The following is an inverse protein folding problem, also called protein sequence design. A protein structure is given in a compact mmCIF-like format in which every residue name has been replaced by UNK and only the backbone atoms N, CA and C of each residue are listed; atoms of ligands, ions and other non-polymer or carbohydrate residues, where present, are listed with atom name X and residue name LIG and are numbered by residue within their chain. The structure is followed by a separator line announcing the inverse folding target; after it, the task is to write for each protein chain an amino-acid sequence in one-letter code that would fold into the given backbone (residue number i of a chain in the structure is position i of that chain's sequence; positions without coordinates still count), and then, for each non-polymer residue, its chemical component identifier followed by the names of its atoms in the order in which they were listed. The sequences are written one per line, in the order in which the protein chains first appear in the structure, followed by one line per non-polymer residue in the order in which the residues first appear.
data_IF_694123579238
#
_entry.id   IF_694123579238
#
_cell.length_a   1.000
_cell.length_b   1.000
_cell.length_c   1.000
_cell.angle_alpha   90.00
_cell.angle_beta   90.00
_cell.angle_gamma   90.00
#
_symmetry.space_group_name_H-M   'P 1'
#
loop_
_entity.id
_entity.type
_entity.pdbx_description
1 polymer ?
#
# COMPACT_ATOMS: atom_id res chain seq x y z
N UNK A 1 1.61 0.56 5.78
CA UNK A 1 2.23 0.74 4.55
C UNK A 1 1.07 1.67 3.55
N UNK A 2 1.92 2.85 3.28
CA UNK A 2 1.50 4.12 2.83
C UNK A 2 2.08 4.14 1.30
N UNK A 3 1.98 3.37 0.11
CA UNK A 3 2.38 4.01 -0.61
C UNK A 3 2.37 5.62 -1.67
N UNK A 4 3.51 6.31 -1.57
CA UNK A 4 2.98 7.81 -2.63
C UNK A 4 3.57 7.65 -3.31
N UNK A 5 3.25 8.58 -4.28
CA UNK A 5 3.35 9.18 -5.99
C UNK A 5 2.90 10.41 -5.89
N UNK A 6 4.13 11.57 -5.11
CA UNK A 6 3.25 12.90 -5.86
C UNK A 6 2.00 13.58 -5.12
N UNK A 7 1.38 12.99 -4.24
CA UNK A 7 0.28 13.83 -3.20
C UNK A 7 1.28 15.01 -2.39
N UNK A 8 0.25 15.98 -2.03
CA UNK A 8 0.60 17.26 -1.39
C UNK A 8 0.83 16.76 0.32
N UNK A 9 1.47 17.76 0.73
CA UNK A 9 1.94 17.37 2.12
C UNK A 9 0.85 17.83 3.17
N UNK A 10 -0.02 18.54 2.89
CA UNK A 10 -1.43 18.64 3.48
C UNK A 10 -2.33 17.45 3.88
N UNK A 11 -2.00 16.54 2.16
CA UNK A 11 -3.02 14.77 2.01
C UNK A 11 -2.35 14.19 2.92
N UNK A 12 -0.90 14.05 2.70
CA UNK A 12 -0.01 13.03 2.98
C UNK A 12 -0.53 13.52 4.84
N UNK A 13 -0.21 14.37 5.50
CA UNK A 13 -0.42 14.66 6.53
C UNK A 13 -1.67 14.24 7.47
N UNK A 14 -2.78 14.50 6.88
CA UNK A 14 -4.12 13.89 7.56
C UNK A 14 -4.06 12.81 7.22
N UNK A 15 -3.78 11.96 6.52
CA UNK A 15 -3.46 10.26 6.48
C UNK A 15 -2.20 9.77 7.62
N UNK A 16 -1.17 10.12 7.48
CA UNK A 16 -0.32 9.22 8.83
C UNK A 16 -0.71 10.16 9.92
N UNK A 17 -1.15 11.41 10.18
CA UNK A 17 -1.66 11.65 11.52
C UNK A 17 -2.78 11.11 12.01
N UNK A 18 -4.01 10.78 10.71
CA UNK A 18 -4.50 9.66 11.36
C UNK A 18 -4.11 8.11 11.79
N UNK A 19 -3.63 8.16 10.62
CA UNK A 19 -3.24 6.57 11.44
C UNK A 19 -2.18 6.55 12.30
N UNK A 20 -1.41 7.64 12.86
CA UNK A 20 -0.49 7.22 14.10
C UNK A 20 -1.66 7.75 15.53
N UNK A 21 -2.94 8.59 15.12
CA UNK A 21 -3.66 8.08 16.21
C UNK A 21 -4.77 7.48 16.42
N UNK A 22 -4.46 6.47 15.50
CA UNK A 22 -5.42 5.41 15.78
C UNK A 22 -5.08 4.39 17.09
N UNK A 23 -6.47 3.84 17.09
CA UNK A 23 -6.40 3.52 18.57
C UNK A 23 -6.47 1.93 18.62
N UNK A 24 -4.59 1.76 18.69
CA UNK A 24 -3.79 0.00 18.57
C UNK A 24 -2.84 0.63 19.45
N UNK A 25 -1.89 -0.36 20.11
CA UNK A 25 -1.25 -0.10 20.46
C UNK A 25 0.44 0.86 20.11
N UNK A 26 1.07 1.95 20.04
CA UNK A 26 2.07 2.26 19.27
C UNK A 26 3.22 1.46 19.30
N UNK A 27 3.55 0.75 20.14
CA UNK A 27 4.86 0.02 20.21
C UNK A 27 4.44 -1.59 19.21
N UNK A 28 3.21 -1.47 18.66
CA UNK A 28 2.58 -2.45 17.71
C UNK A 28 2.32 -2.10 16.85
N UNK A 29 2.45 -1.15 16.23
CA UNK A 29 2.79 -0.21 15.00
C UNK A 29 3.95 0.14 14.21
N UNK A 30 3.61 0.35 12.88
CA UNK A 30 4.68 0.54 12.21
C UNK A 30 4.54 0.84 11.02
N UNK A 31 4.59 2.82 11.26
CA UNK A 31 4.44 3.37 9.68
C UNK A 31 5.48 3.27 8.99
N UNK A 32 5.07 2.80 7.66
CA UNK A 32 5.80 2.47 6.53
C UNK A 32 5.45 3.03 5.39
N UNK A 33 5.98 4.17 4.58
CA UNK A 33 5.81 4.71 3.99
C UNK A 33 6.89 4.41 2.49
N UNK A 34 6.27 4.03 1.00
CA UNK A 34 6.84 3.54 0.11
C UNK A 34 6.76 4.51 -1.18
N UNK A 35 7.42 5.47 -1.25
CA UNK A 35 7.74 6.79 -2.45
C UNK A 35 8.20 5.52 -3.92
N UNK A 36 7.09 5.97 -4.53
CA UNK A 36 6.83 5.17 -5.60
C UNK A 36 7.67 6.50 -7.13
N UNK A 37 9.31 6.49 -6.51
CA UNK A 37 10.16 7.54 -7.36
C UNK A 37 10.07 8.55 -6.70
N UNK A 38 11.25 9.60 -7.39
CA UNK A 38 11.45 10.90 -6.78
C UNK A 38 10.75 11.71 -7.49
N UNK A 39 9.42 11.84 -7.00
CA UNK A 39 8.37 13.04 -7.73
C UNK A 39 8.09 13.87 -6.81
N UNK A 40 7.44 15.08 -7.79
CA UNK A 40 7.05 16.38 -6.62
C UNK A 40 6.20 16.74 -7.28
N UNK A 41 4.70 17.14 -6.32
CA UNK A 41 3.69 17.44 -6.22
C UNK A 41 3.54 18.62 -7.41
N UNK A 42 2.53 18.83 -8.00
CA UNK A 42 2.29 20.10 -8.43
C UNK A 42 2.48 21.63 -7.93
N UNK A 43 1.95 21.28 -6.87
CA UNK A 43 1.28 22.83 -5.77
C UNK A 43 3.15 23.04 -4.82
N UNK A 44 3.68 21.84 -4.85
CA UNK A 44 4.97 21.54 -3.70
C UNK A 44 6.44 21.82 -4.70
N UNK A 45 7.27 22.81 -4.04
CA UNK A 45 8.66 22.65 -4.54
C UNK A 45 9.53 21.51 -4.05
N UNK A 46 9.47 20.83 -3.05
CA UNK A 46 10.17 19.89 -2.55
C UNK A 46 9.49 18.32 -2.78
N UNK A 47 10.28 17.34 -3.57
CA UNK A 47 10.17 16.16 -3.46
C UNK A 47 9.49 15.43 -2.77
N UNK A 48 8.39 14.66 -2.98
CA UNK A 48 7.30 14.27 -1.70
C UNK A 48 8.05 13.28 -0.43
N UNK A 49 9.33 12.88 -1.16
CA UNK A 49 9.71 12.24 0.02
C UNK A 49 10.48 12.61 1.01
N UNK A 50 11.02 14.20 0.71
CA UNK A 50 11.77 15.03 1.22
C UNK A 50 10.70 15.95 2.49
N UNK A 51 9.65 16.12 1.76
CA UNK A 51 7.91 16.54 2.41
C UNK A 51 7.83 15.73 3.88
N UNK A 52 7.81 14.49 3.64
CA UNK A 52 7.33 13.02 4.13
C UNK A 52 7.98 13.15 5.18
N UNK A 53 9.69 13.11 4.97
CA UNK A 53 10.72 13.27 6.18
C UNK A 53 10.91 14.59 6.83
N UNK A 54 10.86 15.21 6.26
CA UNK A 54 10.63 17.11 7.43
C UNK A 54 9.27 16.83 8.07
N UNK A 55 8.18 16.26 7.76
CA UNK A 55 7.09 16.30 8.18
C UNK A 55 7.06 15.59 9.75
N UNK A 56 7.62 14.14 9.41
CA UNK A 56 8.12 13.41 10.36
C UNK A 56 9.30 13.54 11.44
N UNK A 57 10.14 14.89 11.11
CA UNK A 57 11.02 15.09 11.98
C UNK A 57 12.86 14.04 11.86
N UNK A 58 12.42 13.93 10.51
CA UNK A 58 13.90 13.47 10.51
C UNK A 58 14.91 14.51 10.55
N UNK A 59 15.90 14.16 11.67
CA UNK A 59 17.11 14.58 11.44
C UNK A 59 18.58 14.67 11.08
N UNK A 60 18.20 13.66 10.61
CA UNK A 60 20.26 13.13 10.06
C UNK A 60 20.68 13.42 8.70
N UNK A 61 21.42 14.35 8.82
CA UNK A 61 22.16 14.73 7.68
C UNK A 61 23.31 14.36 6.78
N UNK A 62 23.03 12.90 6.62
CA UNK A 62 23.96 11.99 6.39
C UNK A 62 22.79 11.51 5.37
N UNK A 63 23.19 11.45 4.34
CA UNK A 63 21.93 11.00 3.16
C UNK A 63 22.53 9.23 3.04
N UNK A 64 21.27 7.93 3.56
CA UNK A 64 21.26 6.61 3.67
C UNK A 64 22.02 6.04 1.94
N UNK A 65 22.83 4.93 2.23
CA UNK A 65 23.65 4.26 0.74
C UNK A 65 22.64 3.65 -0.05
N UNK A 66 22.36 3.91 -1.17
CA UNK A 66 21.85 3.15 -2.57
C UNK A 66 21.89 1.85 -2.14
N UNK A 67 20.22 1.05 -2.04
CA UNK A 67 20.37 0.22 -2.04
C UNK A 67 19.79 -0.57 -3.28
N UNK A 68 20.17 -1.74 -3.51
CA UNK A 68 19.77 -2.15 -4.81
C UNK A 68 18.60 -3.29 -4.73
N UNK A 69 17.63 -3.46 -5.63
CA UNK A 69 16.53 -4.39 -5.58
C UNK A 69 16.27 -4.94 -7.06
N UNK A 70 15.79 -6.39 -7.36
CA UNK A 70 14.89 -6.27 -8.27
C UNK A 70 13.62 -5.77 -8.81
N UNK A 71 13.52 -5.04 -9.15
CA UNK A 71 11.82 -4.41 -9.43
C UNK A 71 10.98 -5.10 -10.50
N UNK A 72 9.86 -4.74 -11.08
CA UNK A 72 9.30 -5.17 -12.08
C UNK A 72 9.27 -4.54 -13.36
N UNK A 73 10.25 -3.55 -13.60
CA UNK A 73 10.75 -3.04 -14.32
C UNK A 73 10.81 -3.62 -14.99
N UNK A 74 11.14 -3.44 -16.83
CA UNK A 74 11.28 -4.38 -18.04
C UNK A 74 13.30 -3.78 -18.18
N UNK A 75 13.51 -5.06 -18.94
CA UNK A 75 14.67 -4.64 -19.25
C UNK A 75 16.30 -3.88 -17.82
N UNK A 76 16.71 -2.87 -18.51
CA UNK A 76 17.25 -1.85 -17.75
C UNK A 76 16.72 -1.31 -16.50
N UNK A 77 15.32 -1.36 -16.43
CA UNK A 77 14.45 -0.61 -15.54
C UNK A 77 14.31 -1.93 -14.11
N UNK A 78 14.72 -2.95 -14.95
CA UNK A 78 14.48 -4.16 -13.34
C UNK A 78 15.41 -4.25 -12.78
N UNK A 79 16.32 -3.56 -12.74
CA UNK A 79 17.60 -3.05 -11.44
C UNK A 79 17.05 -1.98 -11.33
N UNK A 80 16.73 -1.69 -9.64
CA UNK A 80 16.22 -0.43 -9.54
C UNK A 80 17.05 -0.32 -7.94
N UNK A 81 16.94 1.22 -7.18
CA UNK A 81 17.41 1.29 -6.00
C UNK A 81 16.42 1.89 -5.14
N UNK A 82 16.85 1.94 -3.90
CA UNK A 82 15.92 2.86 -2.79
C UNK A 82 16.83 3.13 -1.87
N UNK A 83 16.56 4.31 -1.37
CA UNK A 83 16.87 4.35 0.06
C UNK A 83 16.28 4.03 1.31
N UNK A 84 17.14 3.91 2.30
CA UNK A 84 16.05 3.74 3.69
C UNK A 84 16.02 4.52 4.51
N UNK A 85 15.21 5.13 5.43
CA UNK A 85 15.26 5.67 6.65
C UNK A 85 14.06 5.25 7.51
N UNK A 86 14.28 5.89 8.68
CA UNK A 86 13.86 4.85 9.97
C UNK A 86 13.62 6.05 11.04
N UNK A 87 12.96 5.94 11.96
CA UNK A 87 12.69 6.97 13.23
C UNK A 87 11.37 6.71 13.74
N UNK A 88 11.48 8.13 14.60
CA UNK A 88 10.21 7.95 15.39
C UNK A 88 9.24 9.08 15.19
N UNK A 89 7.97 8.86 15.40
CA UNK A 89 7.13 10.03 14.56
C UNK A 89 6.39 10.46 15.80
N UNK A 90 6.43 11.53 16.16
CA UNK A 90 5.95 12.28 17.85
C UNK A 90 4.47 12.98 17.26
N UNK A 91 3.07 12.51 17.88
CA UNK A 91 1.99 13.22 17.73
C UNK A 91 1.27 13.30 18.99
N UNK A 92 1.51 14.47 19.73
CA UNK A 92 0.29 15.00 20.61
C UNK A 92 0.91 13.68 22.14
N UNK A 93 -0.02 12.73 22.17
CA UNK A 93 1.09 11.83 23.02
C UNK A 93 0.80 10.14 22.52
N UNK A 94 1.01 10.02 21.26
CA UNK A 94 1.77 9.25 20.73
C UNK A 94 2.74 9.10 20.08
N UNK A 95 3.68 7.97 20.37
CA UNK A 95 5.02 7.70 19.62
C UNK A 95 4.99 6.71 18.95
N UNK A 96 4.61 6.71 17.36
CA UNK A 96 5.12 5.57 16.61
C UNK A 96 6.23 5.35 15.50
N UNK A 97 6.82 4.40 15.92
CA UNK A 97 8.13 4.05 14.37
C UNK A 97 7.57 4.13 13.34
N UNK A 98 8.24 4.93 12.19
CA UNK A 98 8.15 4.94 11.35
C UNK A 98 9.44 4.13 9.99
N UNK A 99 9.23 3.71 8.78
CA UNK A 99 10.57 3.50 7.99
C UNK A 99 10.09 3.78 6.86
N UNK A 100 10.70 5.07 5.81
CA UNK A 100 10.57 5.16 4.83
C UNK A 100 11.72 4.61 3.63
N UNK A 101 10.80 4.02 2.69
CA UNK A 101 11.97 3.37 1.33
C UNK A 101 11.29 4.56 0.32
N UNK A 102 12.40 5.04 -0.36
CA UNK A 102 12.29 6.19 -1.39
C UNK A 102 12.87 5.42 -2.72
N UNK A 103 12.23 5.11 -3.47
CA UNK A 103 12.80 4.81 -5.10
C UNK A 103 13.65 5.21 -5.57
N UNK A 104 14.77 5.27 -5.93
CA UNK A 104 15.50 6.13 -6.77
C UNK A 104 15.85 6.04 -8.36
N UNK A 105 15.41 4.95 -8.95
CA UNK A 105 15.52 4.43 -10.26
C UNK A 105 17.29 3.38 -10.18
N UNK A 106 17.53 3.19 -11.36
CA UNK A 106 19.14 3.15 -11.82
C UNK A 106 19.85 4.38 -11.98
N UNK A 107 20.87 4.23 -11.38
CA UNK A 107 21.54 6.12 -11.46
C UNK A 107 22.15 6.24 -13.06
N UNK A 108 21.75 5.33 -13.59
CA UNK A 108 21.65 6.01 -15.30
C UNK A 108 20.54 6.45 -15.65
N UNK A 109 19.26 5.99 -15.36
CA UNK A 109 17.78 6.38 -15.49
C UNK A 109 17.43 7.85 -14.99
N UNK A 110 17.86 8.75 -16.18
CA UNK A 110 17.43 9.97 -15.69
C UNK A 110 15.58 10.40 -16.11
N UNK A 111 15.44 11.11 -15.32
CA UNK A 111 14.20 12.18 -15.66
C UNK A 111 13.98 12.79 -16.91
N UNK A 112 14.29 11.49 -17.96
CA UNK A 112 13.73 11.65 -19.33
C UNK A 112 12.68 11.27 -19.82
N UNK A 113 11.84 12.18 -20.63
CA UNK A 113 10.62 11.67 -21.30
C UNK A 113 9.20 11.25 -20.43
N UNK A 114 9.42 12.22 -19.74
CA UNK A 114 8.34 12.91 -18.62
C UNK A 114 7.86 11.19 -17.50
N UNK A 115 9.07 10.53 -17.58
CA UNK A 115 8.80 9.68 -16.73
C UNK A 115 9.56 9.59 -15.70
N UNK A 116 9.37 9.40 -14.72
CA UNK A 116 9.60 9.43 -13.08
C UNK A 116 10.84 8.42 -12.97
N UNK A 117 12.19 8.66 -12.44
CA UNK A 117 13.18 7.36 -11.88
C UNK A 117 12.54 7.22 -10.61
N UNK A 118 12.56 5.82 -10.77
CA UNK A 118 12.59 4.72 -9.87
C UNK A 118 10.89 4.47 -9.72
N UNK A 119 10.24 5.12 -10.54
CA UNK A 119 8.62 4.84 -10.42
C UNK A 119 8.45 3.60 -11.20
N UNK A 120 7.78 2.26 -10.15
CA UNK A 120 7.01 1.48 -10.42
C UNK A 120 5.50 0.40 -10.35
N UNK A 121 4.98 1.48 -9.90
CA UNK A 121 3.62 1.41 -9.28
C UNK A 121 3.52 0.76 -8.12
N UNK A 122 2.02 1.13 -7.42
CA UNK A 122 2.28 0.74 -5.83
C UNK A 122 2.53 -0.53 -5.88
N UNK A 123 2.10 -2.06 -7.15
CA UNK A 123 2.42 -3.36 -7.02
C UNK A 123 3.83 -3.46 -6.18
N UNK A 124 4.83 -2.67 -7.43
CA UNK A 124 6.20 -3.02 -7.16
C UNK A 124 6.16 -2.38 -5.87
N UNK A 125 5.81 -1.69 -5.43
CA UNK A 125 5.90 -1.20 -3.67
C UNK A 125 5.18 -2.18 -3.01
N UNK A 126 4.64 -3.25 -3.02
CA UNK A 126 3.82 -3.88 -2.42
C UNK A 126 4.71 -5.23 -2.16
N UNK A 127 5.68 -5.56 -3.32
CA UNK A 127 6.42 -6.35 -3.65
C UNK A 127 7.70 -6.50 -2.80
N UNK A 128 8.17 -4.78 -2.83
CA UNK A 128 9.39 -4.95 -1.66
C UNK A 128 9.02 -5.15 -0.44
N UNK A 129 7.66 -4.61 -0.25
CA UNK A 129 7.23 -5.14 1.08
C UNK A 129 7.22 -6.88 1.86
N UNK A 130 6.18 -7.37 1.06
CA UNK A 130 6.20 -8.41 0.91
C UNK A 130 6.91 -9.36 1.41
N UNK A 131 8.74 -9.17 -0.14
CA UNK A 131 9.53 -9.92 0.02
C UNK A 131 10.64 -9.63 0.61
N UNK A 132 10.53 -8.66 1.45
CA UNK A 132 11.21 -8.63 2.60
C UNK A 132 10.31 -9.56 3.88
N UNK A 133 9.72 -9.42 3.84
CA UNK A 133 8.65 -10.28 5.01
C UNK A 133 8.86 -11.72 5.12
N UNK A 134 8.29 -12.09 3.67
CA UNK A 134 8.69 -13.48 3.66
C UNK A 134 10.29 -13.70 3.60
N UNK A 135 11.20 -13.15 3.49
CA UNK A 135 12.46 -13.76 4.07
C UNK A 135 12.91 -13.75 5.24
N UNK A 136 11.96 -12.53 5.58
CA UNK A 136 12.26 -12.24 7.49
C UNK A 136 12.20 -13.55 8.25
N UNK A 137 10.85 -14.25 7.30
CA UNK A 137 10.47 -15.41 8.42
C UNK A 137 11.18 -16.31 7.84
N UNK A 138 12.11 -16.62 6.54
CA UNK A 138 12.84 -17.76 6.41
C UNK A 138 14.08 -17.52 6.02
N UNK A 139 14.89 -16.73 7.15
CA UNK A 139 16.01 -15.74 7.22
C UNK A 139 17.34 -17.50 6.77
N UNK A 140 17.20 -18.38 7.21
CA UNK A 140 18.34 -19.54 6.93
C UNK A 140 18.01 -20.24 5.46
N UNK A 141 17.06 -19.84 4.82
CA UNK A 141 16.83 -20.11 3.25
C UNK A 141 17.27 -19.25 2.51
N UNK A 142 16.64 -18.38 2.70
CA UNK A 142 16.15 -17.13 1.91
C UNK A 142 17.47 -16.06 1.80
N UNK A 143 18.20 -15.84 0.42
CA UNK A 143 19.44 -14.80 0.59
C UNK A 143 18.72 -13.64 0.13
N UNK A 144 18.65 -12.29 0.98
CA UNK A 144 18.44 -11.21 0.96
C UNK A 144 19.35 -10.52 0.23
N UNK A 145 18.46 -9.44 -0.65
CA UNK A 145 18.76 -8.71 -1.41
C UNK A 145 19.61 -7.22 -0.64
N UNK A 146 20.42 -6.35 -1.20
CA UNK A 146 21.04 -5.80 -0.42
C UNK A 146 19.68 -4.25 0.66
N UNK A 147 18.39 -3.91 -0.43
CA UNK A 147 17.10 -3.54 0.07
C UNK A 147 16.61 -3.75 1.41
N UNK A 148 16.46 -5.01 0.72
CA UNK A 148 15.79 -6.08 2.14
C UNK A 148 16.43 -6.62 3.21
N UNK A 149 18.02 -6.45 2.89
CA UNK A 149 18.81 -6.64 4.08
C UNK A 149 18.67 -5.23 5.20
N UNK A 150 19.02 -3.92 4.32
CA UNK A 150 18.96 -2.51 4.84
C UNK A 150 17.41 -2.28 5.57
N UNK A 151 16.33 -3.09 4.95
CA UNK A 151 14.88 -2.92 5.68
C UNK A 151 15.29 -3.58 6.94
N UNK A 152 15.90 -4.97 7.10
CA UNK A 152 16.25 -5.68 7.75
C UNK A 152 16.81 -4.80 9.09
N UNK A 153 18.11 -4.49 8.69
CA UNK A 153 18.81 -3.44 9.76
C UNK A 153 18.27 -2.37 10.35
N UNK A 154 17.49 -1.76 9.38
CA UNK A 154 16.82 -0.71 10.17
C UNK A 154 15.68 -1.00 11.03
N UNK A 155 14.75 -1.65 10.51
CA UNK A 155 13.77 -2.30 11.54
C UNK A 155 14.21 -3.23 12.73
N UNK A 156 15.00 -3.60 12.75
CA UNK A 156 16.08 -5.03 13.82
C UNK A 156 17.20 -4.01 14.64
N UNK A 157 17.79 -3.65 14.08
CA UNK A 157 18.83 -2.67 14.91
C UNK A 157 18.43 -1.25 15.06
N UNK A 158 18.12 -0.57 14.61
CA UNK A 158 17.84 0.98 14.88
C UNK A 158 16.75 1.07 15.58
N UNK A 159 15.23 0.60 15.14
CA UNK A 159 14.09 0.85 15.53
C UNK A 159 13.82 -0.27 16.82
N UNK A 160 14.73 -1.63 16.86
CA UNK A 160 14.59 -2.37 18.19
C UNK A 160 13.40 -3.14 17.79
N UNK A 161 12.89 -3.84 16.56
CA UNK A 161 11.57 -4.18 16.37
C UNK A 161 12.00 -5.13 15.42
N UNK A 162 11.28 -6.56 15.41
CA UNK A 162 11.29 -7.80 14.95
C UNK A 162 10.45 -7.87 13.92
N UNK A 163 10.47 -7.94 12.85
CA UNK A 163 9.54 -7.97 11.69
C UNK A 163 8.89 -9.04 11.34
N UNK A 164 9.52 -10.30 12.24
CA UNK A 164 8.35 -11.09 12.38
C UNK A 164 7.41 -11.35 13.04
N UNK A 165 7.27 -10.37 13.98
CA UNK A 165 6.31 -10.30 14.73
C UNK A 165 5.07 -9.65 14.50
N UNK A 166 5.09 -8.87 12.92
CA UNK A 166 4.09 -8.36 12.21
C UNK A 166 3.13 -9.45 11.40
N UNK A 167 2.19 -9.68 12.03
CA UNK A 167 1.24 -10.65 11.57
C UNK A 167 0.02 -10.02 10.69
N UNK A 168 0.11 -8.97 10.83
CA UNK A 168 -0.80 -7.48 9.70
C UNK A 168 -0.43 -6.66 8.70
N UNK A 169 -0.58 -6.68 7.71
CA UNK A 169 -0.08 -5.38 6.82
C UNK A 169 -1.29 -4.22 6.77
N UNK A 170 -1.55 -3.42 6.67
CA UNK A 170 -2.50 -2.68 6.37
C UNK A 170 -2.24 -1.89 5.33
N UNK A 171 -2.61 -1.60 4.08
CA UNK A 171 -2.47 -1.02 2.92
C UNK A 171 -3.12 0.25 2.79
N UNK A 172 -3.27 1.27 2.80
CA UNK A 172 -4.00 2.32 2.39
C UNK A 172 -3.94 3.46 1.72
N UNK A 173 -4.44 3.82 0.65
CA UNK A 173 -3.87 5.23 -0.10
C UNK A 173 -3.47 6.66 0.37
N UNK A 174 -2.35 7.52 0.20
CA UNK A 174 -1.38 8.24 0.51
C UNK A 174 -2.33 9.46 0.56
N UNK A 175 -3.72 9.55 0.16
CA UNK A 175 -4.87 10.34 0.27
C UNK A 175 -6.00 10.05 1.54
N UNK A 176 -5.65 8.70 1.93
CA UNK A 176 -7.01 7.97 2.81
C UNK A 176 -6.62 8.39 4.33
N UNK A 177 -8.15 9.22 4.72
CA UNK A 177 -7.37 9.48 6.28
C UNK A 177 -8.62 8.58 6.95
N UNK A 178 -8.09 7.75 8.01
CA UNK A 178 -8.66 6.75 9.00
C UNK A 178 -9.45 7.36 10.41
N UNK A 179 -10.86 6.41 10.22
CA UNK A 179 -11.13 6.39 11.68
C UNK A 179 -10.11 6.21 12.68
N UNK A 180 -10.65 6.76 14.01
CA UNK A 180 -9.76 5.92 14.97
C UNK A 180 -9.79 4.65 15.23
N UNK A 181 -10.72 3.83 15.25
CA UNK A 181 -10.97 2.41 15.57
C UNK A 181 -10.75 1.34 14.47
N UNK A 182 -10.27 2.15 12.97
CA UNK A 182 -10.04 1.19 11.94
C UNK A 182 -9.30 0.24 12.23
N UNK A 183 -8.24 0.58 12.84
CA UNK A 183 -6.75 -0.96 13.01
C UNK A 183 -7.54 -2.07 13.93
N UNK A 184 -8.01 -1.65 14.55
CA UNK A 184 -8.59 -2.41 15.73
C UNK A 184 -9.95 -2.82 15.13
N UNK A 185 -10.50 -2.80 14.87
CA UNK A 185 -12.11 -3.25 14.06
C UNK A 185 -11.36 -4.34 12.89
N UNK A 186 -10.68 -3.94 11.96
CA UNK A 186 -9.75 -5.17 11.24
C UNK A 186 -9.31 -6.05 11.56
N UNK A 187 -8.44 -6.03 12.73
CA UNK A 187 -7.69 -6.99 13.37
C UNK A 187 -8.87 -7.81 13.80
N UNK A 188 -9.54 -7.13 14.40
CA UNK A 188 -10.22 -8.18 15.19
C UNK A 188 -11.68 -9.12 14.33
N UNK A 189 -11.52 -8.53 13.05
CA UNK A 189 -12.52 -9.64 12.21
C UNK A 189 -11.46 -10.35 11.67
N UNK A 190 -10.24 -10.20 11.63
CA UNK A 190 -9.36 -11.04 10.69
C UNK A 190 -9.14 -12.25 12.01
N UNK A 191 -8.90 -12.13 13.29
CA UNK A 191 -8.54 -12.56 14.58
C UNK A 191 -9.81 -13.97 14.70
N UNK A 192 -11.23 -13.00 14.60
CA UNK A 192 -12.30 -13.93 14.81
C UNK A 192 -12.31 -15.33 13.46
N UNK A 193 -11.83 -15.08 12.31
CA UNK A 193 -12.09 -15.36 11.13
C UNK A 193 -10.23 -16.53 10.59
N UNK A 194 -10.08 -17.28 11.22
CA UNK A 194 -8.26 -18.14 10.66
C UNK A 194 -8.49 -18.42 9.11
N UNK A 195 -9.60 -18.49 8.51
CA UNK A 195 -9.35 -18.49 7.01
C UNK A 195 -9.77 -17.55 6.25
N UNK A 196 -9.64 -15.97 6.61
CA UNK A 196 -9.76 -14.89 6.51
C UNK A 196 -8.46 -14.49 6.44
N UNK A 197 -8.05 -13.93 4.66
CA UNK A 197 -6.63 -13.74 4.73
C UNK A 197 -6.57 -12.49 4.23
N UNK A 198 -7.52 -11.16 4.22
CA UNK A 198 -7.60 -9.79 4.27
C UNK A 198 -9.19 -9.45 3.88
N UNK A 199 -9.13 -8.14 4.20
CA UNK A 199 -9.95 -7.86 4.77
C UNK A 199 -10.16 -5.64 4.05
N UNK A 200 -11.22 -5.82 3.73
CA UNK A 200 -11.32 -4.19 2.91
C UNK A 200 -12.12 -2.99 3.88
N UNK A 201 -11.40 -2.40 4.06
CA UNK A 201 -12.45 -1.17 4.88
C UNK A 201 -13.54 -0.44 3.98
N UNK A 202 -14.73 0.19 4.59
CA UNK A 202 -15.13 0.80 3.73
C UNK A 202 -14.40 2.50 3.86
N UNK A 203 -14.79 3.09 2.29
CA UNK A 203 -14.16 4.22 1.60
C UNK A 203 -15.54 5.12 1.38
N UNK A 204 -15.36 6.14 2.41
CA UNK A 204 -16.60 7.36 2.45
C UNK A 204 -15.79 8.52 1.66
N UNK A 205 -16.66 9.70 1.30
CA UNK A 205 -16.16 10.69 1.14
C UNK A 205 -15.70 11.91 2.26
N UNK A 206 -14.81 12.70 2.10
CA UNK A 206 -14.78 13.37 3.29
C UNK A 206 -15.68 15.14 2.83
N UNK A 207 -15.60 15.02 1.42
CA UNK A 207 -16.22 16.52 1.11
C UNK A 207 -17.61 15.84 0.03
N UNK A 208 -18.52 15.23 0.48
CA UNK A 208 -19.35 14.83 -0.75
C UNK A 208 -20.69 15.75 -1.25
N UNK A 209 -20.75 17.11 -0.22
CA UNK A 209 -22.05 18.15 -0.60
C UNK A 209 -20.86 19.28 -1.24
N UNK A 210 -19.49 19.24 -1.77
CA UNK A 210 -18.69 20.72 -1.29
C UNK A 210 -19.40 21.44 -3.29
N UNK A 211 -19.42 20.34 -4.33
CA UNK A 211 -20.11 21.12 -5.33
C UNK A 211 -21.19 19.96 -6.13
N UNK A 212 -20.86 20.17 -7.49
CA UNK A 212 -22.17 19.47 -7.90
C UNK A 212 -20.98 17.76 -8.30
N UNK A 213 -19.91 18.21 -8.81
CA UNK A 213 -19.08 17.39 -9.37
C UNK A 213 -18.61 16.47 -8.27
N UNK A 214 -18.54 16.79 -6.88
CA UNK A 214 -18.33 15.93 -5.70
C UNK A 214 -20.22 14.78 -5.73
N UNK A 215 -20.57 15.72 -5.55
CA UNK A 215 -22.09 14.86 -5.75
C UNK A 215 -22.53 14.00 -6.27
N UNK A 216 -22.30 14.12 -8.02
CA UNK A 216 -22.22 12.77 -9.18
C UNK A 216 -21.43 11.85 -8.75
N UNK A 217 -20.11 12.03 -7.68
CA UNK A 217 -19.73 10.48 -7.20
C UNK A 217 -19.96 9.93 -6.46
N UNK A 218 -21.14 10.23 -5.35
CA UNK A 218 -21.33 9.89 -4.29
C UNK A 218 -22.23 8.25 -4.70
N UNK A 219 -23.31 8.49 -5.62
CA UNK A 219 -23.74 7.26 -5.90
C UNK A 219 -22.91 5.74 -7.00
N UNK A 220 -21.64 6.38 -7.83
CA UNK A 220 -21.07 5.32 -8.20
C UNK A 220 -19.84 4.67 -6.95
N UNK A 221 -19.51 6.33 -6.32
CA UNK A 221 -18.83 5.59 -4.94
C UNK A 221 -19.58 4.24 -4.00
N UNK A 222 -20.65 4.74 -3.72
CA UNK A 222 -21.61 4.05 -3.24
C UNK A 222 -21.94 2.78 -3.43
N UNK A 223 -22.26 2.11 -5.06
CA UNK A 223 -22.57 0.99 -5.72
C UNK A 223 -20.95 -0.11 -5.39
N UNK A 224 -19.67 1.32 -6.05
CA UNK A 224 -18.92 -0.06 -6.11
C UNK A 224 -17.80 -0.21 -4.88
N UNK A 225 -17.88 0.40 -3.96
CA UNK A 225 -17.07 0.55 -2.72
C UNK A 225 -17.77 0.03 -1.30
N UNK A 226 -19.00 0.09 -1.37
CA UNK A 226 -20.09 -0.59 -0.35
C UNK A 226 -20.86 -1.47 -0.38
N UNK A 227 -21.69 -1.54 -1.49
CA UNK A 227 -23.19 -2.03 -1.84
C UNK A 227 -22.45 -3.56 -2.71
N UNK A 228 -21.63 -3.20 -3.64
CA UNK A 228 -21.05 -4.17 -4.21
C UNK A 228 -20.13 -5.61 -3.30
N UNK A 229 -19.47 -4.66 -2.14
CA UNK A 229 -18.46 -5.68 -1.26
C UNK A 229 -19.20 -6.04 0.02
N UNK A 230 -20.23 -5.37 0.13
CA UNK A 230 -21.36 -6.26 1.08
C UNK A 230 -22.35 -7.18 0.59
N UNK A 231 -22.64 -7.13 -0.97
CA UNK A 231 -23.90 -8.29 -1.52
C UNK A 231 -22.02 -9.26 -1.24
N UNK A 232 -21.12 -9.54 -1.73
CA UNK A 232 -20.41 -10.11 -2.12
C UNK A 232 -20.04 -10.76 -0.96
N UNK A 233 -20.02 -9.74 0.57
CA UNK A 233 -19.64 -10.63 2.04
C UNK A 233 -20.87 -11.24 2.38
N UNK A 234 -22.20 -10.78 1.95
CA UNK A 234 -23.00 -11.57 2.56
C UNK A 234 -23.62 -13.24 1.73
N UNK A 235 -23.17 -13.31 0.35
CA UNK A 235 -22.83 -14.36 -0.38
C UNK A 235 -21.35 -15.40 0.54
N UNK A 236 -20.99 -14.59 1.19
CA UNK A 236 -19.47 -15.29 1.92
C UNK A 236 -18.27 -15.54 0.50
N UNK A 237 -18.55 -14.42 -0.26
CA UNK A 237 -16.89 -15.18 -1.19
C UNK A 237 -16.96 -13.71 -1.86
N UNK A 238 -16.23 -12.63 -1.47
CA UNK A 238 -15.97 -11.82 -1.58
C UNK A 238 -14.31 -11.42 -2.98
N UNK A 239 -14.87 -11.66 -4.27
CA UNK A 239 -13.81 -11.49 -4.82
C UNK A 239 -13.11 -10.21 -4.98
N UNK A 240 -13.38 -9.53 -4.54
CA UNK A 240 -13.29 -8.11 -5.10
C UNK A 240 -12.37 -7.57 -3.54
N UNK A 241 -11.51 -6.30 -4.23
CA UNK A 241 -10.81 -5.82 -2.47
C UNK A 241 -10.66 -4.46 -3.21
N UNK A 242 -11.38 -3.32 -2.24
CA UNK A 242 -11.21 -2.03 -2.44
C UNK A 242 -9.43 -1.28 -2.01
N UNK A 243 -8.73 -0.87 -3.34
CA UNK A 243 -7.76 -0.24 -2.96
C UNK A 243 -7.45 0.31 -1.94
N UNK A 244 -8.13 1.39 -1.77
CA UNK A 244 -7.99 2.56 -0.45
C UNK A 244 -7.65 1.92 0.88
N UNK A 245 -8.10 0.62 1.50
CA UNK A 245 -7.87 0.45 2.86
C UNK A 245 -8.06 -1.01 2.87
N UNK A 246 -6.89 -1.65 2.81
CA UNK A 246 -6.83 -3.31 3.26
C UNK A 246 -6.35 -3.68 4.39
N UNK A 247 -6.74 -4.25 5.06
CA UNK A 247 -5.74 -5.08 6.00
C UNK A 247 -5.41 -6.61 5.46
N UNK A 248 -3.93 -6.93 5.18
CA UNK A 248 -3.61 -8.47 4.76
C UNK A 248 -3.16 -9.15 6.32
N UNK A 249 -3.36 -10.30 5.99
CA UNK A 249 -2.91 -11.34 7.14
C UNK A 249 -1.44 -11.50 6.52
N UNK A 250 -0.63 -11.24 7.20
CA UNK A 250 1.10 -11.48 6.54
C UNK A 250 1.29 -13.15 7.33
N UNK A 251 0.90 -13.51 8.03
CA UNK A 251 1.18 -14.64 8.75
C UNK A 251 0.25 -15.26 9.91
N UNK A 252 -0.18 -16.73 9.79
CA UNK A 252 -1.36 -17.62 10.80
C UNK A 252 -0.42 -18.32 11.88
N UNK A 253 -0.83 -18.80 12.54
CA UNK A 253 -0.30 -19.64 14.13
C UNK A 253 -0.85 -21.04 13.31
N UNK A 254 -1.58 -21.48 12.57
CA UNK A 254 -2.14 -22.56 12.02
C UNK A 254 -1.34 -22.99 11.15
N UNK A 255 -0.88 -24.12 10.99
CA UNK A 255 0.50 -24.39 10.97
C UNK A 255 1.35 -23.43 9.93
N UNK A 256 1.85 -22.12 10.52
CA UNK A 256 2.54 -21.66 9.82
C UNK A 256 2.45 -20.93 8.61
N UNK A 257 1.43 -21.36 8.17
CA UNK A 257 1.09 -20.91 7.05
C UNK A 257 1.44 -19.51 6.39
N UNK A 258 2.17 -18.92 5.43
CA UNK A 258 2.65 -17.57 5.14
C UNK A 258 1.58 -17.51 4.33
N UNK A 259 0.79 -16.44 4.16
CA UNK A 259 -0.93 -16.33 3.92
C UNK A 259 -0.09 -15.11 2.95
N UNK A 260 -0.46 -13.48 3.07
CA UNK A 260 -0.05 -12.69 1.17
C UNK A 260 1.80 -13.18 1.42
N UNK A 261 2.44 -13.47 2.16
CA UNK A 261 3.72 -13.27 1.91
C UNK A 261 3.70 -15.26 1.32
N UNK A 262 3.35 -15.50 0.86
CA UNK A 262 4.14 -17.01 0.76
C UNK A 262 4.24 -17.20 -0.82
N UNK A 263 5.48 -17.96 -1.47
CA UNK A 263 5.95 -17.67 -2.37
C UNK A 263 5.64 -17.79 -3.49
N UNK A 264 4.09 -18.58 -3.85
CA UNK A 264 3.10 -18.68 -4.77
C UNK A 264 2.77 -17.50 -4.95
N UNK A 265 1.98 -16.86 -3.80
CA UNK A 265 1.29 -15.63 -4.03
C UNK A 265 2.37 -14.38 -4.88
N UNK A 266 3.74 -14.22 -4.15
CA UNK A 266 4.49 -13.53 -4.67
C UNK A 266 5.20 -13.61 -6.07
N UNK A 267 5.07 -15.25 -6.39
CA UNK A 267 5.50 -15.38 -8.18
C UNK A 267 4.63 -15.25 -8.71
N UNK A 268 3.11 -15.29 -8.48
CA UNK A 268 1.97 -15.01 -9.00
C UNK A 268 1.79 -13.51 -9.27
N UNK A 269 1.79 -12.84 -7.92
CA UNK A 269 1.92 -11.03 -7.83
C UNK A 269 3.27 -10.48 -8.73
N UNK A 270 4.24 -11.44 -8.95
CA UNK A 270 5.30 -10.77 -9.31
C UNK A 270 5.61 -10.89 -10.95
N UNK A 271 4.46 -11.16 -11.57
CA UNK A 271 4.43 -12.19 -12.59
C UNK A 271 4.84 -10.80 -14.04
N UNK A 272 5.67 -10.32 -14.58
CA UNK A 272 6.06 -9.49 -15.57
C UNK A 272 5.45 -9.36 -16.68
N UNK A 273 4.69 -10.47 -17.22
CA UNK A 273 4.28 -10.68 -18.82
C UNK A 273 3.27 -10.52 -18.96
N UNK A 274 3.06 -8.96 -19.44
CA UNK A 274 1.65 -8.54 -20.29
C UNK A 274 2.11 -8.53 -21.34
N UNK A 275 1.59 -9.93 -21.82
CA UNK A 275 2.02 -9.77 -23.54
C UNK A 275 0.75 -9.25 -24.32
N UNK A 276 -0.85 -9.31 -23.66
CA UNK A 276 -1.85 -8.44 -24.21
C UNK A 276 -2.36 -7.48 -23.77
N UNK A 277 -2.97 -6.61 -24.08
CA UNK A 277 -3.49 -5.05 -23.56
C UNK A 277 -4.69 -5.59 -22.44
N UNK A 278 -5.12 -7.02 -22.59
CA UNK A 278 -5.91 -7.08 -21.14
C UNK A 278 -5.09 -7.42 -19.83
N UNK A 279 -4.00 -8.05 -20.28
CA UNK A 279 -2.79 -8.32 -19.02
C UNK A 279 -2.25 -7.11 -18.48
N UNK A 280 -2.08 -6.08 -19.01
CA UNK A 280 -1.66 -5.00 -19.45
C UNK A 280 -2.19 -4.16 -18.44
N UNK A 281 -4.13 -3.88 -18.58
CA UNK A 281 -4.35 -3.12 -17.86
C UNK A 281 -5.04 -3.76 -16.46
N UNK A 282 -5.17 -5.16 -16.60
CA UNK A 282 -5.37 -6.10 -15.63
C UNK A 282 -4.33 -5.73 -14.29
N UNK A 283 -2.90 -6.40 -14.97
CA UNK A 283 -2.01 -5.81 -14.20
C UNK A 283 -0.90 -4.16 -13.52
N UNK A 284 -1.50 -3.23 -14.53
CA UNK A 284 -1.03 -2.04 -14.11
C UNK A 284 -1.83 -0.85 -13.89
N UNK A 285 -3.34 -1.67 -13.80
CA UNK A 285 -4.46 -0.75 -13.69
C UNK A 285 -5.28 -1.21 -12.75
N UNK A 286 -5.63 -2.45 -12.43
CA UNK A 286 -6.36 -3.19 -11.53
C UNK A 286 -5.00 -3.94 -10.40
N UNK A 287 -3.94 -3.46 -9.62
CA UNK A 287 -3.07 -3.96 -8.74
C UNK A 287 -3.87 -4.60 -7.44
N UNK A 288 -4.82 -3.98 -6.94
CA UNK A 288 -5.15 -4.49 -5.49
C UNK A 288 -5.62 -5.98 -6.32
N UNK A 289 -6.77 -5.29 -7.14
CA UNK A 289 -7.54 -7.08 -7.76
C UNK A 289 -7.09 -7.77 -8.35
N UNK A 290 -5.67 -7.58 -8.69
CA UNK A 290 -5.06 -8.96 -9.33
C UNK A 290 -4.20 -9.46 -8.16
N UNK A 291 -4.05 -8.84 -6.37
CA UNK A 291 -3.90 -9.51 -5.31
C UNK A 291 -4.40 -10.30 -5.08
N UNK A 292 -6.05 -9.68 -5.12
CA UNK A 292 -7.15 -10.44 -4.35
C UNK A 292 -7.47 -11.74 -5.00
N UNK A 293 -7.00 -11.51 -6.38
CA UNK A 293 -7.13 -12.97 -7.45
C UNK A 293 -6.30 -14.10 -7.10
N UNK A 294 -4.85 -13.48 -6.94
CA UNK A 294 -3.87 -14.28 -6.82
C UNK A 294 -3.91 -14.93 -5.40
N UNK A 295 -4.16 -14.32 -4.41
CA UNK A 295 -4.51 -15.12 -3.07
C UNK A 295 -5.54 -15.64 -3.04
N UNK A 296 -6.71 -15.98 -3.49
CA UNK A 296 -7.83 -16.59 -3.52
C UNK A 296 -7.38 -18.08 -4.91
N UNK A 297 -6.54 -17.58 -6.04
CA UNK A 297 -6.36 -18.84 -6.62
C UNK A 297 -5.04 -19.92 -5.57
N UNK A 298 -4.21 -18.90 -4.99
CA UNK A 298 -2.95 -19.52 -3.74
C UNK A 298 -3.75 -20.21 -2.36
N UNK A 299 -4.67 -19.58 -2.26
CA UNK A 299 -5.30 -20.29 -0.98
C UNK A 299 -7.00 -20.54 -0.50
N UNK A 300 -7.20 -21.99 -1.95
CA UNK A 300 -8.92 -22.10 -2.03
C UNK A 300 -9.37 -22.29 -1.09
N UNK A 301 -8.92 -22.83 0.23
CA UNK A 301 -9.51 -23.06 1.40
C UNK A 301 -9.73 -21.80 2.19
N UNK A 302 -9.26 -20.12 1.91
CA UNK A 302 -9.39 -19.36 2.91
C UNK A 302 -10.68 -18.34 1.93
N UNK A 303 -10.98 -17.12 2.38
CA UNK A 303 -11.56 -16.11 1.45
C UNK A 303 -11.42 -14.92 1.68
N UNK A 304 -11.78 -13.80 1.72
CA UNK A 304 -11.73 -12.43 1.53
C UNK A 304 -12.97 -12.14 2.28
N UNK A 305 -12.62 -10.44 3.00
CA UNK A 305 -13.84 -10.00 3.49
C UNK A 305 -13.70 -8.49 3.49
N UNK A 306 -14.83 -7.89 4.11
CA UNK A 306 -15.70 -6.64 4.38
C UNK A 306 -15.82 -6.41 5.43
N UNK A 307 -15.46 -5.07 6.01
CA UNK A 307 -16.11 -4.72 7.11
C UNK A 307 -16.22 -3.38 6.88
N UNK A 308 -17.36 -3.35 6.87
CA UNK A 308 -18.48 -1.44 7.30
C UNK A 308 -18.44 -0.65 7.79
N UNK A 309 -17.92 -1.13 9.25
CA UNK A 309 -17.71 0.03 10.07
C UNK A 309 -16.05 0.63 10.17
N UNK A 310 -14.95 -0.19 9.69
CA UNK A 310 -13.88 0.37 9.27
C UNK A 310 -14.10 0.95 8.51
N UNK A 311 -13.93 2.35 8.52
CA UNK A 311 -14.16 3.95 7.80
C UNK A 311 -12.60 4.21 7.35
N UNK A 312 -12.57 4.77 6.15
CA UNK A 312 -11.49 5.97 5.75
C UNK A 312 -11.87 6.88 4.76
N UNK A 313 -11.79 8.08 5.21
CA UNK A 313 -12.37 8.90 4.13
C UNK A 313 -11.43 9.34 2.98
N UNK A 314 -12.15 9.69 1.55
CA UNK A 314 -10.97 9.86 0.98
C UNK A 314 -11.68 11.28 0.11
N UNK A 315 -10.76 12.53 0.02
CA UNK A 315 -10.87 13.63 -0.13
C UNK A 315 -11.66 13.64 -1.92
N UNK A 316 -12.98 13.56 -2.63
CA UNK A 316 -13.24 13.71 -3.86
C UNK A 316 -12.34 15.07 -4.61
N UNK A 317 -11.91 14.62 -5.98
CA UNK A 317 -12.05 15.61 -6.89
C UNK A 317 -13.36 16.63 -7.17
N UNK A 318 -12.86 17.73 -7.51
CA UNK A 318 -14.01 19.06 -7.10
C UNK A 318 -13.96 19.49 -9.31
N UNK A 319 -13.10 19.03 -9.25
CA UNK A 319 -12.61 19.60 -11.29
C UNK A 319 -13.33 18.69 -12.15
N UNK A 320 -14.41 18.67 -12.87
CA UNK A 320 -14.56 17.92 -13.78
C UNK A 320 -13.82 17.09 -15.03
N UNK A 321 -12.96 17.37 -15.13
CA UNK A 321 -11.96 16.87 -15.72
C UNK A 321 -11.04 15.92 -14.96
N UNK A 322 -10.61 15.84 -13.86
CA UNK A 322 -10.27 15.46 -13.12
C UNK A 322 -11.08 14.55 -12.62
N UNK A 323 -12.73 14.24 -12.47
CA UNK A 323 -13.83 13.36 -12.54
C UNK A 323 -13.60 12.51 -13.63
N UNK A 324 -13.32 12.99 -14.81
CA UNK A 324 -13.72 12.51 -15.94
C UNK A 324 -12.45 11.41 -16.30
N UNK A 325 -11.19 12.00 -15.77
CA UNK A 325 -10.13 11.20 -15.86
C UNK A 325 -9.80 10.26 -15.19
N UNK A 326 -10.18 10.13 -14.06
CA UNK A 326 -10.09 9.20 -13.13
C UNK A 326 -11.54 8.21 -13.67
N UNK A 327 -12.73 8.30 -14.11
CA UNK A 327 -13.92 7.66 -14.32
C UNK A 327 -13.08 6.52 -15.32
N UNK A 328 -12.66 7.54 -16.33
CA UNK A 328 -12.32 6.57 -17.77
C UNK A 328 -10.83 5.61 -17.31
N UNK A 329 -10.28 5.88 -15.95
CA UNK A 329 -9.55 5.12 -16.08
C UNK A 329 -9.81 3.66 -15.27
N UNK A 330 -11.36 3.89 -14.26
CA UNK A 330 -12.18 3.34 -13.31
C UNK A 330 -12.51 2.01 -14.65
N UNK A 331 -12.99 2.85 -15.75
CA UNK A 331 -14.54 1.67 -16.88
C UNK A 331 -12.80 0.86 -17.42
N UNK A 332 -11.93 1.36 -17.75
CA UNK A 332 -10.70 0.55 -18.45
C UNK A 332 -10.23 -0.36 -17.41
N UNK A 333 -9.77 -0.06 -16.66
CA UNK A 333 -9.62 -1.34 -15.69
C UNK A 333 -10.66 -2.37 -15.48
N UNK A 334 -12.30 -1.83 -15.19
CA UNK A 334 -13.09 -2.95 -15.15
C UNK A 334 -13.42 -3.22 -16.43
N UNK A 335 -13.59 -3.34 -17.56
CA UNK A 335 -13.45 -3.72 -18.86
C UNK A 335 -12.51 -5.05 -19.24
N UNK A 336 -11.41 -4.61 -19.08
CA UNK A 336 -9.81 -4.88 -19.22
C UNK A 336 -10.15 -5.97 -18.22
N UNK A 337 -11.21 -6.82 -17.17
CA UNK A 337 -10.61 -7.41 -15.65
C UNK A 337 -11.89 -8.67 -16.15
N UNK A 338 -12.72 -8.27 -17.45
CA UNK A 338 -13.90 -9.02 -17.55
C UNK A 338 -13.37 -10.31 -18.58
#
# INVERSE_FOLDING_TARGET
MIPCCGESNETLKQTYESLARASYEDTKKLLLFVCDGVTQSVHDSKETHVLILEALGYSCTEEPAMQAYVSLGQNRRRLNYARVYSGFYETGRNRVPYMVVVKHGHPREHSSGGRVPGNRGKRDSMIIVFGFLERCMNITNNRMTPLEYELFNQCYNVLGIDPRLFKYLLVTDADTQVHADVVQRLVLRLERDPKMIAISGHIRPANPEQNLTTMLQIFPLYLTLFSGLAYETFLKRVMTISSGLVMYKVWSDSPLLLCCIHPTVLRGFALQQASTMHTMNALLQGEDRCLAAVLLQSHPGCHLGFESEAIGYVTLPTDFLALQGSQTRSIRAIFYNL
#
